data_IF_399347146887
#
_entry.id   IF_399347146887
#
_cell.length_a   1.000
_cell.length_b   1.000
_cell.length_c   1.000
_cell.angle_alpha   90.00
_cell.angle_beta   90.00
_cell.angle_gamma   90.00
#
_symmetry.space_group_name_H-M   'P 1'
#
loop_
_entity.id
_entity.type
_entity.pdbx_description
1 polymer ?
#
# COMPACT_ATOMS: atom_id res chain seq x y z
N UNK A 1 8.66 0.86 16.25
CA UNK A 1 7.99 0.35 15.57
C UNK A 1 6.60 0.61 14.39
N UNK A 2 6.54 1.18 13.46
CA UNK A 2 4.94 1.62 13.39
C UNK A 2 4.40 0.23 12.53
N UNK A 3 3.09 -0.41 13.26
CA UNK A 3 2.57 -1.44 13.09
C UNK A 3 1.68 -1.08 11.68
N UNK A 4 2.10 -1.82 10.78
CA UNK A 4 2.09 -1.87 8.99
C UNK A 4 0.44 -2.67 9.48
N UNK A 5 -0.66 -2.44 9.32
CA UNK A 5 -2.47 -3.18 10.17
C UNK A 5 -2.46 -3.59 8.36
N UNK A 6 -2.33 -5.63 8.61
CA UNK A 6 -2.70 -5.96 8.27
C UNK A 6 -4.45 -6.18 7.84
N UNK A 7 -4.56 -5.80 6.21
CA UNK A 7 -6.20 -5.82 6.10
C UNK A 7 -6.79 -7.49 5.87
N UNK A 8 -8.02 -7.46 6.43
CA UNK A 8 -8.92 -8.50 6.60
C UNK A 8 -9.23 -9.58 5.13
N UNK A 9 -9.23 -10.73 5.32
CA UNK A 9 -9.01 -11.83 4.54
C UNK A 9 -9.94 -11.15 3.13
N UNK A 10 -11.48 -10.59 3.34
CA UNK A 10 -11.89 -10.13 2.19
C UNK A 10 -11.60 -8.82 1.77
N UNK A 11 -10.83 -7.94 2.63
CA UNK A 11 -10.25 -7.19 1.71
C UNK A 11 -8.96 -7.32 0.69
N UNK A 12 -8.26 -8.45 1.41
CA UNK A 12 -7.07 -8.53 0.68
C UNK A 12 -7.75 -9.54 -0.93
N UNK A 13 -8.71 -10.56 -1.17
CA UNK A 13 -9.02 -10.84 -2.67
C UNK A 13 -9.42 -9.45 -3.30
N UNK A 14 -10.21 -8.74 -3.11
CA UNK A 14 -10.64 -7.47 -3.41
C UNK A 14 -9.59 -6.38 -3.85
N UNK A 15 -8.30 -6.16 -3.29
CA UNK A 15 -7.18 -5.79 -3.70
C UNK A 15 -6.83 -6.24 -4.21
N UNK A 16 -6.13 -7.51 -4.67
CA UNK A 16 -5.60 -8.17 -5.52
C UNK A 16 -6.40 -8.62 -6.54
N UNK A 17 -7.61 -8.58 -6.77
CA UNK A 17 -8.38 -8.57 -7.59
C UNK A 17 -8.43 -7.17 -8.94
N UNK A 18 -8.42 -5.89 -7.50
CA UNK A 18 -8.21 -4.60 -8.05
C UNK A 18 -6.77 -4.22 -8.70
N UNK A 19 -5.93 -4.98 -8.36
CA UNK A 19 -4.39 -4.33 -9.14
C UNK A 19 -4.13 -5.54 -10.13
N UNK A 20 -4.67 -6.75 -10.37
CA UNK A 20 -4.74 -7.04 -11.63
C UNK A 20 -6.09 -6.70 -12.65
N UNK A 21 -6.95 -5.89 -12.22
CA UNK A 21 -7.53 -5.47 -13.00
C UNK A 21 -7.05 -3.98 -14.11
N UNK A 22 -6.72 -2.82 -12.57
CA UNK A 22 -6.37 -1.74 -12.83
C UNK A 22 -4.69 -2.01 -12.50
N UNK A 23 -4.36 -1.41 -13.86
CA UNK A 23 -2.68 -1.32 -14.01
C UNK A 23 -2.08 -1.26 -12.62
N UNK A 24 -1.72 -1.83 -11.63
CA UNK A 24 -1.37 -1.12 -10.20
C UNK A 24 -0.67 -0.32 -10.42
N UNK A 25 -1.56 0.99 -9.32
CA UNK A 25 -0.51 2.40 -9.25
C UNK A 25 1.10 1.64 -8.46
N UNK A 26 1.91 2.30 -9.68
CA UNK A 26 3.15 2.31 -9.45
C UNK A 26 3.76 2.74 -7.98
N UNK A 27 4.27 1.67 -7.04
CA UNK A 27 5.09 1.39 -5.52
C UNK A 27 5.62 3.32 -5.61
N UNK A 28 6.24 3.56 -6.98
CA UNK A 28 6.92 4.88 -6.68
C UNK A 28 6.17 5.78 -6.63
N UNK A 29 5.08 5.85 -7.35
CA UNK A 29 3.88 6.83 -6.97
C UNK A 29 3.56 7.49 -5.39
N UNK A 30 3.30 6.25 -5.15
CA UNK A 30 2.88 5.97 -3.46
C UNK A 30 4.33 6.81 -2.56
N UNK A 31 5.43 6.26 -2.88
CA UNK A 31 6.67 6.71 -2.42
C UNK A 31 7.08 8.05 -2.48
N UNK A 32 6.41 8.78 -3.39
CA UNK A 32 7.11 10.21 -3.99
C UNK A 32 5.83 10.85 -2.96
N UNK A 33 4.68 10.39 -3.41
CA UNK A 33 3.76 11.07 -2.29
C UNK A 33 4.20 11.05 -1.05
N UNK A 34 4.23 10.18 -0.44
CA UNK A 34 4.77 9.91 1.00
C UNK A 34 5.96 10.30 1.60
N UNK A 35 7.07 10.51 0.44
CA UNK A 35 8.36 11.06 0.75
C UNK A 35 7.91 12.36 1.15
N UNK A 36 7.26 13.38 0.66
CA UNK A 36 6.49 14.42 1.15
C UNK A 36 6.12 14.69 2.13
N UNK A 37 5.19 14.28 2.73
CA UNK A 37 4.33 14.25 4.00
C UNK A 37 4.92 13.10 4.91
N UNK A 38 5.92 12.08 4.58
CA UNK A 38 6.45 11.15 5.71
C UNK A 38 7.38 10.53 5.41
N UNK A 39 9.03 11.17 5.02
CA UNK A 39 9.69 10.51 4.27
C UNK A 39 10.52 9.18 4.84
N UNK A 40 10.49 9.09 6.39
CA UNK A 40 10.71 8.03 7.06
C UNK A 40 9.79 6.74 6.95
N UNK A 41 8.46 6.94 6.32
CA UNK A 41 7.58 6.29 5.81
C UNK A 41 8.01 5.87 4.47
N UNK A 42 8.06 6.74 3.53
CA UNK A 42 8.50 6.16 1.84
C UNK A 42 9.43 5.51 2.10
N UNK A 43 10.48 5.73 2.52
CA UNK A 43 11.84 4.75 2.83
C UNK A 43 11.67 2.94 3.58
N UNK A 44 10.44 2.98 4.33
CA UNK A 44 10.02 1.66 4.54
C UNK A 44 8.92 1.14 3.76
N UNK A 45 8.57 1.89 3.27
CA UNK A 45 7.29 1.19 2.09
C UNK A 45 8.29 0.96 0.97
N UNK A 46 8.81 1.91 0.70
CA UNK A 46 10.10 1.47 -0.65
C UNK A 46 10.78 -0.03 -0.30
N UNK A 47 11.46 0.05 1.17
CA UNK A 47 11.65 -1.03 1.67
C UNK A 47 11.29 -2.84 1.53
N UNK A 48 9.96 -2.49 1.93
CA UNK A 48 9.43 -3.38 2.57
C UNK A 48 7.68 -4.07 1.42
N UNK A 49 7.44 -3.16 0.90
CA UNK A 49 6.32 -3.59 -0.27
C UNK A 49 6.44 -3.64 -1.61
N UNK A 50 6.14 -4.58 -2.45
CA UNK A 50 6.29 -4.78 -4.07
C UNK A 50 5.60 -3.83 -4.67
N UNK A 51 4.14 -3.57 -4.32
CA UNK A 51 3.46 -2.94 -5.01
C UNK A 51 2.36 -1.88 -4.45
N UNK A 52 1.72 -0.76 -4.11
CA UNK A 52 0.60 -0.67 -3.93
C UNK A 52 -1.03 -0.13 -4.95
N UNK A 53 -2.18 -0.18 -4.52
CA UNK A 53 -3.09 -0.01 -4.80
C UNK A 53 -3.87 1.00 -3.83
N UNK A 54 -4.59 2.30 -4.51
CA UNK A 54 -5.91 3.27 -3.76
C UNK A 54 -7.07 2.30 -3.87
N UNK A 55 -7.66 2.50 -2.67
CA UNK A 55 -8.51 1.73 -2.67
C UNK A 55 -9.43 2.62 -1.88
N UNK A 56 -11.29 2.88 -2.35
CA UNK A 56 -12.21 3.32 -0.83
C UNK A 56 -11.12 4.55 0.13
N UNK A 57 -10.34 5.55 -0.79
CA UNK A 57 -9.59 6.41 -0.08
C UNK A 57 -8.22 6.58 1.10
N UNK A 58 -7.78 5.00 0.77
CA UNK A 58 -7.06 4.92 1.48
C UNK A 58 -5.92 3.96 0.47
N UNK A 59 -4.50 4.47 1.29
CA UNK A 59 -3.19 3.36 0.53
C UNK A 59 -3.11 2.09 0.89
N UNK A 60 -2.95 0.83 -0.12
CA UNK A 60 -2.99 -0.31 0.68
C UNK A 60 -1.85 -0.58 -0.21
N UNK A 61 -0.64 -1.06 0.46
CA UNK A 61 0.60 -2.11 -0.29
C UNK A 61 1.03 -3.33 0.03
N UNK A 62 1.41 -4.36 -0.88
CA UNK A 62 0.87 -5.36 -0.86
C UNK A 62 2.86 -5.84 -0.55
N UNK A 63 3.21 -6.74 0.83
CA UNK A 63 4.39 -6.92 1.09
C UNK A 63 4.75 -8.23 0.28
N UNK A 64 6.10 -8.60 0.78
CA UNK A 64 6.68 -9.82 -0.11
C UNK A 64 6.04 -11.18 0.14
N UNK A 65 5.03 -11.22 1.38
CA UNK A 65 4.31 -12.31 1.54
C UNK A 65 3.02 -12.15 0.88
N UNK A 66 2.57 -10.96 -0.22
CA UNK A 66 1.02 -10.90 -1.28
C UNK A 66 0.32 -10.63 -0.21
N UNK A 67 0.68 -9.92 1.02
CA UNK A 67 -0.07 -9.75 2.21
C UNK A 67 -0.68 -8.37 2.43
N UNK A 68 -1.30 -7.83 2.08
CA UNK A 68 -1.81 -6.58 1.98
C UNK A 68 -1.83 -5.66 3.22
N UNK A 69 -1.53 -4.57 3.18
CA UNK A 69 -1.29 -3.49 4.57
C UNK A 69 -1.85 -2.12 4.28
N UNK A 70 -2.90 -1.64 5.15
CA UNK A 70 -2.98 -0.35 4.90
C UNK A 70 -2.22 0.37 5.36
N UNK A 71 -1.55 1.47 4.45
CA UNK A 71 -0.65 2.70 4.66
C UNK A 71 -0.88 4.21 5.30
N UNK A 72 -1.85 4.51 4.77
CA UNK A 72 -2.36 6.11 5.32
C UNK A 72 -4.13 5.98 4.84
N UNK A 73 -5.01 6.49 5.69
CA UNK A 73 -6.25 7.41 6.04
C UNK A 73 -5.60 8.62 5.22
N UNK A 74 -5.99 8.96 4.24
CA UNK A 74 -6.59 10.83 3.28
C UNK A 74 -7.18 11.17 4.21
N UNK A 75 -7.19 11.38 5.50
CA UNK A 75 -7.98 12.84 6.48
C UNK A 75 -7.11 13.75 6.56
#
# INVERSE_FOLDING_TARGET
>A
MKTFNLVAEELQETLDLLTEQAAAESLQEVVNLLNSKSPSLSSEVESNFQTCTWWDGDYYCQDENWQWHLLISDQ
#
